data_IF_651251329832
#
_entry.id   IF_651251329832
#
_cell.length_a   1.000
_cell.length_b   1.000
_cell.length_c   1.000
_cell.angle_alpha   90.00
_cell.angle_beta   90.00
_cell.angle_gamma   90.00
#
_symmetry.space_group_name_H-M   'P 1'
#
loop_
_entity.id
_entity.type
_entity.pdbx_description
1 polymer ?
#
# COMPACT_ATOMS: atom_id res chain seq x y z
N UNK A 1 -1.06 3.57 -13.79
CA UNK A 1 -1.73 3.08 -12.71
C UNK A 1 -1.04 2.44 -11.86
N UNK A 2 -0.33 2.57 -10.63
CA UNK A 2 0.76 1.47 -9.65
C UNK A 2 0.20 0.79 -9.68
N UNK A 3 1.26 -0.79 -9.26
CA UNK A 3 1.09 -2.07 -9.23
C UNK A 3 1.33 -2.29 -7.52
N UNK A 4 1.50 -1.19 -7.04
CA UNK A 4 1.86 -1.81 -5.31
C UNK A 4 2.85 -1.96 -5.21
N UNK A 5 3.47 -1.85 -4.32
CA UNK A 5 4.70 -2.03 -3.51
C UNK A 5 4.62 -2.16 -1.77
N UNK A 6 5.85 -2.97 -0.63
CA UNK A 6 6.30 -2.92 -0.01
C UNK A 6 7.18 -2.35 0.03
N UNK A 7 8.12 -1.32 1.20
CA UNK A 7 8.84 -1.23 1.13
C UNK A 7 10.30 -2.04 1.44
N UNK A 8 11.66 -2.39 0.36
CA UNK A 8 12.19 -3.39 0.71
C UNK A 8 13.16 -3.40 1.97
N UNK A 9 13.22 -2.30 2.33
CA UNK A 9 13.47 -2.10 3.93
C UNK A 9 11.90 -2.17 4.96
N UNK A 10 11.11 -3.33 4.63
CA UNK A 10 9.94 -3.28 5.17
C UNK A 10 8.93 -2.10 6.80
N UNK A 11 10.72 -2.27 7.60
CA UNK A 11 10.37 -0.72 8.51
C UNK A 11 10.42 -0.01 8.46
N UNK A 12 10.01 0.62 6.71
CA UNK A 12 10.13 1.99 6.77
C UNK A 12 8.83 2.31 6.38
N UNK A 13 8.30 3.56 7.22
CA UNK A 13 6.85 4.43 6.98
C UNK A 13 7.06 5.12 5.89
N UNK A 14 5.88 5.53 5.47
CA UNK A 14 5.63 6.99 4.06
C UNK A 14 3.99 7.27 4.72
N UNK A 15 4.58 8.72 4.17
CA UNK A 15 3.11 9.65 4.52
C UNK A 15 2.71 10.52 2.91
N UNK A 16 1.51 10.15 2.26
CA UNK A 16 1.47 10.84 1.55
C UNK A 16 0.10 12.22 1.69
N UNK A 17 0.65 13.11 1.33
CA UNK A 17 -0.84 14.13 0.94
C UNK A 17 -1.10 14.45 -0.22
N UNK A 18 -2.24 14.35 -0.75
CA UNK A 18 -3.40 14.52 -1.69
C UNK A 18 -3.44 16.22 -1.72
N UNK A 19 -2.55 16.67 -3.35
CA UNK A 19 -3.03 18.26 -3.23
C UNK A 19 -4.15 18.51 -3.98
N UNK A 20 -4.49 17.67 -4.94
CA UNK A 20 -5.92 17.74 -5.69
C UNK A 20 -6.24 16.29 -6.05
N UNK A 21 -7.55 15.71 -6.36
CA UNK A 21 -8.07 14.83 -7.04
C UNK A 21 -8.81 14.11 -5.47
N UNK A 22 -8.79 13.33 -6.17
CA UNK A 22 -9.98 12.30 -5.39
C UNK A 22 -8.91 11.10 -5.84
N UNK A 23 -8.87 9.70 -4.80
CA UNK A 23 -8.29 8.61 -4.63
C UNK A 23 -8.37 7.86 -3.58
N UNK A 24 -7.63 6.87 -3.20
CA UNK A 24 -7.81 5.85 -2.58
C UNK A 24 -6.26 5.54 -2.28
N UNK A 25 -6.19 5.14 -1.18
CA UNK A 25 -4.85 4.47 -0.49
C UNK A 25 -5.15 3.16 -0.31
N UNK A 26 -5.06 2.04 -1.33
CA UNK A 26 -5.10 0.69 -0.74
C UNK A 26 -4.25 0.21 -0.23
N UNK A 27 -4.30 -0.43 1.37
CA UNK A 27 -3.02 -1.03 1.77
C UNK A 27 -3.69 -2.40 2.05
N UNK A 28 -2.52 -3.08 2.16
CA UNK A 28 -2.35 -4.67 2.88
C UNK A 28 -1.85 -5.16 3.46
N UNK A 29 -1.76 -6.05 4.64
CA UNK A 29 -0.89 -6.62 5.63
C UNK A 29 -0.32 -7.46 5.22
N UNK A 30 0.93 -8.09 5.81
CA UNK A 30 1.70 -9.83 5.43
C UNK A 30 0.74 -10.41 5.36
N UNK A 31 0.11 -10.49 6.81
CA UNK A 31 -1.32 -11.80 6.76
C UNK A 31 -2.50 -11.52 5.61
N UNK A 32 -2.83 -10.11 4.85
CA UNK A 32 -3.74 -10.03 4.08
C UNK A 32 -4.59 -9.50 4.48
N UNK A 33 -4.52 -8.39 5.97
CA UNK A 33 -5.61 -7.83 6.19
C UNK A 33 -5.81 -6.39 5.32
N UNK A 34 -6.99 -5.96 4.10
CA UNK A 34 -7.08 -5.03 4.02
C UNK A 34 -7.57 -3.38 4.60
N UNK A 35 -7.16 -2.49 4.20
CA UNK A 35 -7.68 -1.46 4.59
C UNK A 35 -7.86 -0.71 2.92
N UNK A 36 -8.72 0.37 3.10
CA UNK A 36 -9.00 1.30 2.21
C UNK A 36 -9.37 3.34 2.47
N UNK A 37 -8.14 3.91 2.01
CA UNK A 37 -8.13 5.22 2.66
C UNK A 37 -8.44 6.18 1.86
N UNK A 38 -9.54 6.94 2.08
CA UNK A 38 -10.13 8.24 1.09
C UNK A 38 -8.41 9.04 0.81
N UNK A 39 -8.14 9.10 -0.25
CA UNK A 39 -7.01 10.47 -0.40
C UNK A 39 -7.74 11.54 -1.61
N UNK A 40 -8.73 12.42 -0.34
CA UNK A 40 -9.47 13.00 -1.05
C UNK A 40 -8.08 14.84 -1.03
N UNK A 41 -8.33 16.11 -1.50
CA UNK A 41 -7.77 17.35 -1.64
C UNK A 41 -7.30 17.41 0.19
N UNK A 42 -6.01 18.09 0.25
CA UNK A 42 -5.83 18.40 1.12
C UNK A 42 -6.07 17.68 2.89
N UNK A 43 -5.84 16.57 2.31
CA UNK A 43 -5.68 14.91 3.54
C UNK A 43 -4.24 14.06 3.17
N UNK A 44 -4.06 13.80 4.55
CA UNK A 44 -2.36 13.00 4.64
C UNK A 44 -3.34 12.00 5.25
N UNK A 45 -2.43 10.70 4.26
CA UNK A 45 -2.46 9.40 4.64
C UNK A 45 -1.05 8.66 5.04
N UNK A 46 -1.00 8.15 5.81
CA UNK A 46 0.04 7.33 6.79
C UNK A 46 0.31 6.07 6.08
N UNK A 47 0.95 5.90 5.58
CA UNK A 47 1.35 3.95 5.94
C UNK A 47 2.20 3.68 6.58
N UNK A 48 2.08 2.79 7.79
CA UNK A 48 2.60 2.15 8.58
C UNK A 48 3.25 1.79 8.13
N UNK A 49 4.99 1.18 9.30
CA UNK A 49 5.88 0.20 8.52
C UNK A 49 5.28 -1.61 8.16
N UNK A 50 5.53 -2.15 7.22
CA UNK A 50 5.61 -3.24 7.04
C UNK A 50 4.01 -3.75 5.44
N UNK A 51 3.18 -2.46 5.57
CA UNK A 51 2.22 -2.39 4.57
C UNK A 51 2.35 -2.17 3.30
N UNK A 52 1.60 -3.10 2.88
CA UNK A 52 1.78 -3.25 1.20
C UNK A 52 1.31 -2.29 0.81
N UNK A 53 0.86 -1.16 -0.23
CA UNK A 53 0.46 -0.38 -0.38
C UNK A 53 0.25 0.09 -2.09
N UNK A 54 -0.98 0.91 -2.25
CA UNK A 54 -1.15 1.32 -3.60
C UNK A 54 -2.12 2.36 -3.80
N UNK A 55 -1.73 3.42 -4.44
CA UNK A 55 -2.71 4.41 -4.39
C UNK A 55 -3.24 4.41 -5.66
N UNK A 56 -4.21 4.69 -5.84
CA UNK A 56 -5.52 4.47 -7.18
C UNK A 56 -6.35 5.88 -7.44
N UNK A 57 -6.41 6.27 -8.45
CA UNK A 57 -7.42 7.28 -8.50
C UNK A 57 -8.72 7.10 -9.16
N UNK A 58 -9.80 7.27 -8.50
CA UNK A 58 -11.10 7.48 -8.51
C UNK A 58 -11.68 8.37 -9.25
N UNK A 59 -11.37 9.47 -9.41
CA UNK A 59 -11.64 10.74 -9.50
C UNK A 59 -11.55 10.78 -11.06
N UNK A 60 -12.84 11.84 -11.97
CA UNK A 60 -12.15 12.17 -13.56
C UNK A 60 -11.39 13.01 -13.73
N UNK A 61 -10.69 13.42 -12.24
CA UNK A 61 -9.32 14.45 -12.81
C UNK A 61 -8.21 13.72 -12.34
N UNK A 62 -7.12 14.61 -12.38
CA UNK A 62 -5.52 13.76 -12.00
C UNK A 62 -5.65 13.66 -10.34
N UNK A 63 -4.82 12.76 -9.97
CA UNK A 63 -4.83 12.53 -8.28
C UNK A 63 -3.35 13.04 -8.75
N UNK A 64 -3.05 14.15 -7.64
CA UNK A 64 -1.94 14.54 -7.53
C UNK A 64 -1.42 14.26 -6.38
N UNK A 65 -0.44 14.08 -5.59
CA UNK A 65 0.19 13.72 -4.46
C UNK A 65 1.52 13.85 -3.86
N UNK A 66 2.28 14.53 -3.46
CA UNK A 66 3.15 14.78 -2.66
C UNK A 66 3.15 13.40 -1.02
N UNK A 67 4.80 12.87 -1.79
CA UNK A 67 4.82 11.69 -0.99
C UNK A 67 5.93 11.56 -0.13
N UNK A 68 6.58 11.45 1.64
CA UNK A 68 8.02 11.67 1.85
C UNK A 68 8.10 10.34 2.46
N UNK A 69 9.22 9.40 2.07
CA UNK A 69 9.80 8.54 3.02
C UNK A 69 11.24 8.43 2.84
N UNK A 70 11.80 7.29 4.00
CA UNK A 70 13.17 7.30 4.31
C UNK A 70 13.50 7.02 2.77
N UNK A 71 14.81 7.83 2.50
CA UNK A 71 15.83 7.54 1.55
C UNK A 71 16.18 6.08 0.76
N UNK A 72 16.65 5.19 2.15
CA UNK A 72 16.98 4.19 2.14
C UNK A 72 15.54 3.02 1.87
N UNK A 73 14.65 2.92 1.98
CA UNK A 73 13.19 2.36 2.01
C UNK A 73 13.30 0.92 0.52
N UNK A 74 13.31 1.54 -0.60
CA UNK A 74 13.62 0.95 -1.38
C UNK A 74 12.28 0.61 -2.39
N UNK A 75 11.81 -0.48 -3.07
CA UNK A 75 10.87 -0.80 -3.16
C UNK A 75 10.94 -2.59 -3.86
N UNK A 76 9.87 -3.41 -3.24
CA UNK A 76 9.78 -4.61 -3.47
C UNK A 76 8.78 -5.09 -4.41
N UNK A 77 8.46 -5.49 -5.56
CA UNK A 77 7.49 -5.35 -6.27
C UNK A 77 6.76 -7.40 -5.99
N UNK A 78 7.63 -8.23 -6.04
CA UNK A 78 7.27 -9.26 -6.27
C UNK A 78 6.80 -10.10 -4.99
N UNK A 79 7.06 -9.58 -3.79
CA UNK A 79 5.96 -10.10 -2.91
C UNK A 79 4.66 -10.07 -3.29
N UNK A 80 3.44 -9.06 -4.33
CA UNK A 80 2.96 -8.92 -4.60
C UNK A 80 2.79 -10.01 -5.46
N UNK A 81 3.25 -10.13 -6.43
CA UNK A 81 3.23 -10.68 -7.91
C UNK A 81 2.96 -12.04 -7.41
N UNK A 82 4.26 -12.64 -6.22
CA UNK A 82 3.92 -13.98 -5.85
C UNK A 82 2.43 -14.91 -5.01
N UNK A 83 1.98 -13.35 -4.62
CA UNK A 83 0.65 -13.35 -4.05
C UNK A 83 -0.64 -13.46 -4.84
N UNK A 84 -0.13 -13.54 -6.39
CA UNK A 84 -1.45 -13.37 -7.56
C UNK A 84 -1.87 -11.98 -7.48
N UNK A 85 -1.61 -10.72 -6.72
CA UNK A 85 -1.54 -9.63 -6.64
C UNK A 85 -1.88 -9.31 -5.53
N UNK A 86 -2.78 -7.94 -4.96
CA UNK A 86 -3.14 -7.69 -4.11
C UNK A 86 -4.53 -8.56 -3.55
N UNK A 87 -4.91 -8.65 -2.33
CA UNK A 87 -5.80 -9.48 -1.36
C UNK A 87 -7.54 -8.74 -2.19
N UNK A 88 -7.32 -7.56 -2.05
CA UNK A 88 -8.79 -6.56 -2.63
C UNK A 88 -8.16 -5.85 -3.97
N UNK A 89 -9.27 -5.66 -5.43
CA UNK A 89 -8.76 -4.87 -6.49
C UNK A 89 -10.36 -3.66 -5.95
N UNK A 90 -9.96 -2.33 -6.69
CA UNK A 90 -11.10 -1.60 -6.58
C UNK A 90 -11.24 -1.41 -8.30
N UNK A 91 -12.52 -1.47 -8.54
CA UNK A 91 -13.44 -1.32 -9.80
C UNK A 91 -13.71 -0.11 -10.11
N UNK A 92 -14.30 0.20 -11.29
CA UNK A 92 -15.59 0.99 -11.64
C UNK A 92 -16.32 0.20 -11.09
N UNK A 93 -17.58 1.31 -11.19
CA UNK A 93 -19.02 0.02 -10.84
C UNK A 93 -19.79 1.02 -10.84
N UNK A 94 -21.27 1.70 -10.88
CA UNK A 94 -22.68 1.89 -11.09
C UNK A 94 -22.06 3.23 -9.55
N UNK A 95 -22.12 4.70 -10.41
CA UNK A 95 -22.12 5.55 -8.88
C UNK A 95 -20.80 5.81 -8.80
N UNK A 96 -19.92 4.90 -9.30
CA UNK A 96 -18.21 5.44 -8.41
C UNK A 96 -17.01 4.04 -8.25
N UNK A 97 -16.82 3.37 -7.56
CA UNK A 97 -15.64 2.34 -7.55
C UNK A 97 -16.11 1.69 -6.22
N UNK A 98 -16.34 0.29 -6.62
CA UNK A 98 -16.36 -0.50 -5.55
C UNK A 98 -14.94 -1.31 -5.03
N UNK A 99 -15.26 -2.02 -3.93
CA UNK A 99 -14.03 -3.26 -3.78
C UNK A 99 -14.22 -4.44 -4.25
N UNK A 100 -13.79 -5.19 -4.48
CA UNK A 100 -13.79 -6.72 -4.94
C UNK A 100 -12.48 -7.63 -4.63
N UNK A 101 -13.11 -8.78 -4.22
CA UNK A 101 -11.85 -9.94 -3.72
C UNK A 101 -11.12 -10.15 -5.16
N UNK A 102 -9.75 -10.37 -4.69
CA UNK A 102 -8.73 -11.12 -5.90
C UNK A 102 -8.70 -11.86 -5.84
N UNK A 103 -9.41 -13.05 -7.30
CA UNK A 103 -9.86 -14.87 -6.98
C UNK A 103 -8.24 -14.98 -7.08
N UNK A 104 -7.23 -14.70 -7.99
CA UNK A 104 -6.05 -15.03 -7.86
C UNK A 104 -5.05 -15.06 -6.87
N UNK A 105 -5.34 -14.50 -5.77
CA UNK A 105 -4.89 -13.76 -4.19
C UNK A 105 -4.61 -15.47 -3.27
N UNK A 106 -3.09 -15.37 -2.86
CA UNK A 106 -2.74 -16.41 -2.15
C UNK A 106 -1.87 -16.07 -1.04
N UNK A 107 -2.17 -16.56 0.14
CA UNK A 107 -1.88 -16.10 1.30
C UNK A 107 -0.43 -16.55 1.37
N UNK A 108 0.44 -15.64 2.01
CA UNK A 108 1.53 -15.63 1.97
C UNK A 108 1.90 -16.54 3.05
N UNK A 109 2.94 -17.07 2.95
CA UNK A 109 3.41 -17.92 4.33
C UNK A 109 4.00 -17.80 5.98
N UNK A 110 3.94 -18.64 6.24
CA UNK A 110 4.29 -17.80 8.10
C UNK A 110 5.83 -17.34 7.95
N UNK A 111 6.69 -17.96 7.09
CA UNK A 111 8.31 -17.95 7.25
C UNK A 111 8.40 -16.81 6.46
N UNK A 112 7.61 -16.49 5.50
CA UNK A 112 8.04 -15.15 4.96
C UNK A 112 7.58 -13.82 5.48
N UNK A 113 6.23 -14.05 6.54
CA UNK A 113 6.04 -13.10 7.46
C UNK A 113 6.62 -12.71 8.25
N UNK A 114 7.37 -13.84 8.70
CA UNK A 114 8.47 -13.93 10.28
C UNK A 114 9.29 -13.02 9.74
N UNK A 115 9.92 -13.38 8.52
CA UNK A 115 11.10 -12.66 7.81
C UNK A 115 10.89 -10.95 7.67
N UNK A 116 10.02 -10.27 7.46
CA UNK A 116 9.44 -9.45 7.05
C UNK A 116 9.55 -8.54 8.34
N UNK A 117 8.76 -9.03 9.32
CA UNK A 117 8.90 -8.33 10.72
C UNK A 117 10.26 -8.48 11.56
N UNK A 118 10.58 -9.17 10.95
CA UNK A 118 12.70 -9.52 11.63
C UNK A 118 12.96 -7.99 11.00
N UNK A 119 13.03 -7.47 10.03
CA UNK A 119 13.64 -6.07 9.84
C UNK A 119 13.60 -5.12 10.10
N UNK A 120 12.92 -5.57 11.24
CA UNK A 120 12.76 -4.06 11.97
C UNK A 120 14.35 -3.83 12.55
N UNK A 121 14.61 -2.36 12.63
CA UNK A 121 15.62 -1.38 12.58
C UNK A 121 15.92 -1.64 14.13
N UNK A 122 16.88 -2.30 14.92
CA UNK A 122 17.33 -2.22 15.88
C UNK A 122 17.17 -0.79 16.09
N UNK A 123 16.86 -0.91 17.71
CA UNK A 123 16.67 0.20 18.89
C UNK A 123 18.05 0.89 18.36
N UNK A 124 18.44 2.51 17.98
CA UNK A 124 19.05 3.26 18.27
C UNK A 124 19.77 3.30 19.42
N UNK A 125 20.68 3.11 19.86
CA UNK A 125 20.71 2.83 21.48
C UNK A 125 20.65 4.31 21.63
N UNK A 126 19.69 5.28 22.84
CA UNK A 126 19.49 6.22 23.59
C UNK A 126 20.51 6.88 23.68
#
# INVERSE_FOLDING_TARGET
MTRGHIHKQADRPEIYYCQKGHGLMLMESPEGEVRIVPLDAQTACYVPPFWIHRSINVGGDDLVMLFCYPADSGQDYEIIARSGGMRSRVVAGDGGWRQVDNPDWRPRDAKLISALYGQRSGTVPA
#
